data_IF_854873610120
#
_entry.id   IF_854873610120
#
_cell.length_a   1.000
_cell.length_b   1.000
_cell.length_c   1.000
_cell.angle_alpha   90.00
_cell.angle_beta   90.00
_cell.angle_gamma   90.00
#
_symmetry.space_group_name_H-M   'P 1'
#
loop_
_entity.id
_entity.type
_entity.pdbx_description
1 polymer ?
#
# COMPACT_ATOMS: atom_id res chain seq x y z
N UNK A 1 24.32 -15.39 17.36
CA UNK A 1 24.30 -14.50 16.42
C UNK A 1 23.92 -14.72 15.19
N UNK A 2 23.29 -13.80 14.04
CA UNK A 2 23.09 -13.66 13.25
C UNK A 2 23.69 -13.47 11.87
N UNK A 3 24.18 -13.08 10.91
CA UNK A 3 25.02 -11.98 10.02
C UNK A 3 23.67 -12.51 9.17
N UNK A 4 24.29 -11.46 7.69
CA UNK A 4 23.83 -12.09 6.95
C UNK A 4 24.41 -11.02 5.54
N UNK A 5 25.12 -11.95 4.58
CA UNK A 5 25.43 -11.53 3.10
C UNK A 5 24.71 -10.22 2.49
N UNK A 6 24.65 -8.90 2.02
CA UNK A 6 23.53 -8.98 1.30
C UNK A 6 23.83 -8.52 0.34
N UNK A 7 25.16 -8.24 -0.21
CA UNK A 7 25.90 -8.29 -1.04
C UNK A 7 27.46 -8.69 -1.14
N UNK A 8 28.64 -8.32 -1.88
CA UNK A 8 29.95 -8.62 -1.82
C UNK A 8 30.39 -7.79 -0.82
N UNK A 9 29.40 -6.51 -0.55
CA UNK A 9 29.66 -5.18 0.00
C UNK A 9 29.09 -4.82 1.00
N UNK A 10 28.43 -5.43 1.78
CA UNK A 10 27.08 -5.42 2.66
C UNK A 10 27.21 -5.93 2.81
N UNK A 11 27.46 -6.36 4.35
CA UNK A 11 26.84 -7.24 6.00
C UNK A 11 25.82 -6.82 7.15
N UNK A 12 24.40 -7.48 7.30
CA UNK A 12 23.63 -7.14 8.25
C UNK A 12 24.00 -8.18 8.99
N UNK A 13 23.93 -7.24 10.37
CA UNK A 13 24.10 -8.16 11.88
C UNK A 13 22.57 -7.93 12.45
N UNK A 14 22.07 -9.04 12.89
CA UNK A 14 20.65 -8.58 13.45
C UNK A 14 20.75 -8.66 14.73
N UNK A 15 20.57 -7.66 15.51
CA UNK A 15 20.95 -7.36 16.74
C UNK A 15 19.44 -7.62 17.75
N UNK A 16 18.29 -7.47 17.12
CA UNK A 16 17.20 -7.91 17.52
C UNK A 16 15.60 -7.33 17.19
N UNK A 17 14.61 -7.76 17.47
CA UNK A 17 13.23 -7.55 16.80
C UNK A 17 12.44 -7.17 18.30
N UNK A 18 11.87 -6.07 18.18
CA UNK A 18 10.16 -5.27 19.28
C UNK A 18 9.37 -5.26 18.23
N UNK A 19 8.25 -5.93 19.45
CA UNK A 19 6.66 -5.66 19.06
C UNK A 19 6.49 -4.30 19.22
N UNK A 20 6.38 -3.59 18.49
CA UNK A 20 5.26 -1.75 18.94
C UNK A 20 3.75 -2.32 19.30
N UNK A 21 3.66 -1.23 19.88
CA UNK A 21 2.01 -0.91 20.63
C UNK A 21 1.33 -0.38 19.16
N UNK A 22 0.42 -1.59 18.91
CA UNK A 22 -0.70 -1.10 17.84
C UNK A 22 -1.57 -0.06 18.42
N UNK A 23 -1.91 0.91 17.62
CA UNK A 23 -2.89 2.00 17.29
C UNK A 23 -4.42 1.26 17.15
N UNK A 24 -5.56 1.90 17.99
CA UNK A 24 -6.86 0.83 18.10
C UNK A 24 -7.41 2.50 17.25
N UNK A 25 -8.07 1.70 15.73
CA UNK A 25 -8.54 2.88 15.19
C UNK A 25 -10.01 2.91 15.37
N UNK A 26 -10.58 4.08 16.02
CA UNK A 26 -12.30 3.75 16.63
C UNK A 26 -13.22 5.13 15.63
N UNK A 27 -12.62 5.76 15.31
CA UNK A 27 -13.05 7.36 13.99
C UNK A 27 -13.08 6.84 12.60
N UNK A 28 -14.24 7.39 12.27
CA UNK A 28 -14.21 6.90 10.73
C UNK A 28 -13.37 8.18 9.48
N UNK A 29 -12.38 8.45 10.55
CA UNK A 29 -11.23 9.32 9.80
C UNK A 29 -10.40 9.42 10.26
N UNK A 30 -9.20 9.37 9.82
CA UNK A 30 -7.69 9.47 10.25
C UNK A 30 -6.60 9.69 9.26
N UNK A 31 -5.73 10.57 10.02
CA UNK A 31 -4.53 10.39 9.45
C UNK A 31 -3.54 9.82 9.23
N UNK A 32 -3.05 9.24 8.06
CA UNK A 32 -1.92 8.58 7.92
C UNK A 32 -0.93 8.77 7.37
N UNK A 33 0.58 8.35 7.63
CA UNK A 33 1.85 8.57 6.77
C UNK A 33 2.51 7.21 6.27
N UNK A 34 2.92 7.33 5.37
CA UNK A 34 3.42 6.14 4.47
C UNK A 34 4.66 5.94 5.29
N UNK A 35 4.77 4.64 5.37
CA UNK A 35 6.65 4.10 5.97
C UNK A 35 6.90 3.39 4.70
N UNK A 36 6.21 2.93 3.50
CA UNK A 36 6.94 2.85 2.77
C UNK A 36 5.66 3.20 1.10
N UNK A 37 6.27 3.76 -0.02
CA UNK A 37 5.30 3.49 -0.97
C UNK A 37 3.71 3.58 -0.94
N UNK A 38 3.25 3.84 -1.50
CA UNK A 38 1.47 3.38 -1.94
C UNK A 38 1.84 2.82 -3.31
N UNK A 39 1.38 1.62 -3.72
CA UNK A 39 1.39 1.62 -5.67
C UNK A 39 0.10 1.68 -5.73
N UNK A 40 -0.71 1.50 -6.38
CA UNK A 40 -1.84 1.90 -6.97
C UNK A 40 -1.95 1.89 -8.54
N UNK A 41 -2.20 0.98 -9.39
CA UNK A 41 -2.29 0.83 -10.82
C UNK A 41 -3.58 0.34 -11.40
N UNK A 42 -3.98 1.09 -13.10
CA UNK A 42 -4.92 0.76 -13.49
C UNK A 42 -4.99 0.01 -14.37
N UNK A 43 -6.05 -0.53 -15.23
CA UNK A 43 -5.44 -1.48 -16.56
C UNK A 43 -6.25 -0.76 -17.74
N UNK A 44 -5.27 -0.30 -18.78
CA UNK A 44 -5.42 0.59 -19.85
C UNK A 44 -5.46 -0.10 -20.71
N UNK A 45 -6.34 -0.91 -21.58
CA UNK A 45 -5.32 -1.30 -23.14
C UNK A 45 -4.84 -3.01 -22.83
N UNK A 46 -4.85 -3.84 -21.35
CA UNK A 46 -3.67 -4.46 -21.30
C UNK A 46 -2.36 -3.82 -20.80
N UNK A 47 -2.04 -2.65 -20.53
CA UNK A 47 -1.29 -1.66 -20.19
C UNK A 47 -1.59 -1.13 -18.61
N UNK A 48 -0.66 -1.36 -17.82
CA UNK A 48 -0.74 -1.19 -16.38
C UNK A 48 -0.57 0.39 -16.18
N UNK A 49 -1.49 1.41 -15.81
CA UNK A 49 -0.56 2.46 -15.63
C UNK A 49 -0.99 3.29 -14.32
N UNK A 50 -0.10 4.18 -13.54
CA UNK A 50 0.06 4.15 -12.31
C UNK A 50 -0.99 5.66 -12.11
N UNK A 51 -1.90 5.18 -10.71
CA UNK A 51 -2.92 6.15 -10.44
C UNK A 51 -1.97 7.17 -8.83
N UNK A 52 -2.03 8.33 -9.31
CA UNK A 52 -1.64 9.23 -7.97
C UNK A 52 -2.51 10.22 -7.67
N UNK A 53 -2.12 10.63 -6.76
CA UNK A 53 -3.51 11.59 -6.19
C UNK A 53 -2.44 12.98 -6.21
N UNK A 54 -2.60 13.49 -7.21
CA UNK A 54 -1.69 14.72 -7.56
C UNK A 54 -2.49 15.57 -7.94
N UNK A 55 -3.25 15.57 -9.19
CA UNK A 55 -3.75 16.56 -9.76
C UNK A 55 -5.71 16.31 -9.14
N UNK A 56 -5.95 17.43 -8.59
CA UNK A 56 -7.29 18.14 -7.78
C UNK A 56 -8.37 17.61 -8.91
N UNK A 57 -8.31 17.82 -10.37
CA UNK A 57 -9.32 17.32 -11.40
C UNK A 57 -9.64 16.12 -11.36
N UNK A 58 -8.55 15.42 -10.92
CA UNK A 58 -8.93 14.05 -11.31
C UNK A 58 -9.67 13.11 -10.08
N UNK A 59 -9.42 13.68 -8.61
CA UNK A 59 -10.07 13.50 -7.62
C UNK A 59 -10.71 12.47 -6.87
N UNK A 60 -11.94 12.91 -8.05
CA UNK A 60 -13.14 11.84 -7.72
C UNK A 60 -13.04 10.69 -8.44
N UNK A 61 -12.61 10.72 -9.18
CA UNK A 61 -11.88 9.42 -10.16
C UNK A 61 -11.01 8.46 -9.60
N UNK A 62 -9.66 9.25 -9.40
CA UNK A 62 -8.98 8.24 -8.08
C UNK A 62 -9.67 7.83 -7.03
N UNK A 63 -10.41 8.78 -6.18
CA UNK A 63 -11.17 7.97 -5.37
C UNK A 63 -12.13 6.92 -5.56
N UNK A 64 -12.70 6.60 -6.59
CA UNK A 64 -13.47 5.73 -7.36
C UNK A 64 -12.52 4.60 -7.24
N UNK A 65 -11.90 4.51 -8.00
CA UNK A 65 -10.26 3.70 -8.38
C UNK A 65 -10.21 3.19 -6.91
N UNK A 66 -9.36 4.00 -6.04
CA UNK A 66 -9.03 3.87 -4.91
C UNK A 66 -9.96 2.81 -4.26
N UNK A 67 -11.45 3.68 -3.89
CA UNK A 67 -12.45 2.20 -3.32
C UNK A 67 -12.47 1.11 -3.90
N UNK A 68 -12.68 1.08 -5.34
CA UNK A 68 -12.99 -0.73 -6.03
C UNK A 68 -11.73 -1.01 -5.68
N UNK A 69 -10.38 -1.28 -5.86
CA UNK A 69 -9.11 -1.69 -5.51
C UNK A 69 -8.99 -2.15 -3.96
N UNK A 70 -9.31 -1.81 -3.19
CA UNK A 70 -9.04 -1.60 -1.85
C UNK A 70 -10.57 -2.47 -1.09
N UNK A 71 -11.84 -2.23 -2.03
CA UNK A 71 -12.87 -2.96 -1.75
C UNK A 71 -12.59 -4.86 -2.33
N UNK A 72 -12.03 -5.18 -3.44
CA UNK A 72 -11.73 -6.18 -3.86
C UNK A 72 -10.34 -7.00 -2.61
N UNK A 73 -9.42 -5.89 -2.63
CA UNK A 73 -8.38 -6.11 -1.60
C UNK A 73 -8.69 -6.60 -0.40
N UNK A 74 -9.74 -6.13 -0.04
CA UNK A 74 -10.51 -6.57 1.59
C UNK A 74 -11.44 -7.99 0.99
N UNK A 75 -11.96 -8.17 0.27
CA UNK A 75 -12.88 -8.85 -0.16
C UNK A 75 -12.26 -10.56 -0.33
N UNK A 76 -10.82 -10.47 -0.97
CA UNK A 76 -10.21 -11.57 -0.79
C UNK A 76 -9.44 -12.00 0.44
N UNK A 77 -9.12 -11.15 0.99
CA UNK A 77 -8.59 -11.71 2.53
C UNK A 77 -9.28 -11.82 3.46
N UNK A 78 -10.28 -11.02 3.57
CA UNK A 78 -11.39 -11.30 4.92
C UNK A 78 -12.31 -12.41 4.60
N UNK A 79 -12.37 -12.89 5.71
CA UNK A 79 -13.29 -14.56 5.61
C UNK A 79 -14.57 -14.43 6.55
N UNK A 80 -15.45 -14.80 6.18
CA UNK A 80 -16.62 -14.63 7.08
C UNK A 80 -17.74 -15.54 7.25
N UNK A 81 -17.93 -16.24 7.79
CA UNK A 81 -18.89 -17.53 7.82
C UNK A 81 -17.88 -18.51 6.70
N UNK A 82 -16.36 -18.75 6.54
CA UNK A 82 -16.36 -19.57 5.76
C UNK A 82 -16.14 -19.40 4.11
N UNK A 83 -16.88 -18.02 4.17
CA UNK A 83 -16.91 -17.09 2.78
C UNK A 83 -15.61 -15.96 2.38
N UNK A 84 -15.88 -15.73 1.15
CA UNK A 84 -15.14 -14.43 1.05
C UNK A 84 -15.77 -13.49 2.00
N UNK A 85 -15.24 -12.71 2.33
CA UNK A 85 -15.79 -11.30 3.19
C UNK A 85 -16.54 -10.56 1.98
N UNK A 86 -17.67 -9.13 2.62
CA UNK A 86 -18.17 -8.29 1.83
C UNK A 86 -17.20 -7.26 1.05
N UNK A 87 -15.51 -7.37 1.18
CA UNK A 87 -15.03 -6.00 0.96
C UNK A 87 -15.11 -5.03 1.58
N UNK A 88 -15.09 -3.72 1.36
CA UNK A 88 -15.18 -2.38 2.20
C UNK A 88 -16.78 -2.48 2.53
N UNK A 89 -16.64 -2.20 4.02
CA UNK A 89 -17.86 -1.77 4.76
C UNK A 89 -18.60 -0.99 4.48
N UNK A 90 -17.59 0.25 4.01
CA UNK A 90 -17.86 1.52 3.80
C UNK A 90 -17.00 2.39 2.65
N UNK A 91 -17.52 2.62 1.80
CA UNK A 91 -16.75 3.27 0.55
C UNK A 91 -15.72 4.37 1.21
N UNK A 92 -14.45 4.64 0.56
CA UNK A 92 -12.95 5.47 1.09
C UNK A 92 -13.14 6.44 0.51
N UNK A 93 -12.66 7.68 1.05
CA UNK A 93 -12.87 9.19 0.66
C UNK A 93 -11.23 9.31 1.29
N UNK A 94 -10.30 9.37 0.17
CA UNK A 94 -8.89 9.85 0.44
C UNK A 94 -9.16 11.30 0.29
N UNK A 95 -8.37 12.16 1.18
CA UNK A 95 -7.46 13.13 0.82
C UNK A 95 -5.94 13.78 0.86
N UNK A 96 -5.55 14.08 0.16
CA UNK A 96 -3.95 14.23 0.06
C UNK A 96 -3.52 15.61 0.64
N UNK A 97 -2.96 15.13 1.53
CA UNK A 97 -2.51 16.50 2.63
C UNK A 97 -1.06 16.82 2.43
N UNK A 98 0.47 15.88 2.13
CA UNK A 98 1.53 16.28 1.22
C UNK A 98 1.70 15.41 0.77
N UNK A 99 1.46 14.64 -0.45
CA UNK A 99 1.78 13.62 -0.95
C UNK A 99 2.88 14.20 -1.93
N UNK A 100 3.93 13.04 -2.75
CA UNK A 100 4.90 13.10 -3.71
C UNK A 100 5.19 11.68 -4.47
N UNK A 101 4.77 12.21 -5.64
CA UNK A 101 5.22 10.49 -6.72
C UNK A 101 6.69 10.43 -5.91
N UNK A 102 6.69 9.00 -6.42
CA UNK A 102 7.96 8.46 -5.97
C UNK A 102 8.09 7.29 -7.23
N UNK A 103 9.52 6.76 -7.05
CA UNK A 103 9.45 5.74 -8.61
C UNK A 103 10.52 4.54 -7.74
N UNK A 104 10.07 3.50 -7.84
CA UNK A 104 11.16 2.28 -7.07
C UNK A 104 11.33 1.72 -8.26
N UNK A 105 12.22 1.15 -8.18
CA UNK A 105 13.18 -0.13 -9.13
C UNK A 105 12.88 -1.34 -8.07
N UNK A 106 12.06 -1.43 -8.82
CA UNK A 106 11.78 -3.13 -7.93
C UNK A 106 12.45 -4.30 -8.54
N UNK A 107 13.11 -5.18 -8.17
CA UNK A 107 13.18 -6.35 -8.64
C UNK A 107 12.93 -7.71 -7.99
N UNK A 108 12.34 -8.22 -9.25
CA UNK A 108 11.78 -9.73 -9.22
C UNK A 108 12.77 -10.88 -9.86
N UNK A 109 13.10 -11.40 -9.50
CA UNK A 109 13.66 -12.80 -10.00
C UNK A 109 12.84 -13.08 -11.64
N UNK A 110 11.73 -13.95 -11.06
CA UNK A 110 10.60 -14.14 -12.54
C UNK A 110 10.72 -13.08 -13.22
N UNK A 111 10.82 -11.15 -13.07
CA UNK A 111 10.77 -10.50 -13.85
C UNK A 111 12.44 -10.51 -15.07
N UNK A 112 12.81 -10.71 -14.25
CA UNK A 112 14.66 -10.77 -14.78
C UNK A 112 14.64 -11.83 -15.82
N UNK A 113 14.47 -12.96 -15.04
CA UNK A 113 13.84 -14.35 -16.31
C UNK A 113 13.48 -14.06 -17.57
N UNK A 114 12.32 -13.44 -17.25
CA UNK A 114 11.09 -13.41 -18.43
C UNK A 114 11.11 -12.22 -19.36
N UNK A 115 12.62 -11.42 -18.63
CA UNK A 115 12.60 -9.91 -19.51
C UNK A 115 13.61 -9.61 -20.03
N UNK A 116 14.64 -10.28 -19.31
CA UNK A 116 16.14 -10.16 -19.33
C UNK A 116 16.67 -8.45 -18.65
N UNK A 117 15.69 -7.73 -17.97
CA UNK A 117 15.72 -6.58 -17.79
C UNK A 117 15.65 -6.86 -16.27
N UNK A 118 16.97 -5.85 -15.59
CA UNK A 118 17.22 -6.02 -14.37
C UNK A 118 16.31 -5.47 -13.41
N UNK A 119 15.53 -4.73 -13.82
CA UNK A 119 14.24 -4.51 -12.82
C UNK A 119 13.10 -3.68 -13.53
N UNK A 120 11.96 -3.72 -12.52
CA UNK A 120 11.34 -2.64 -13.20
C UNK A 120 10.95 -1.64 -12.12
N UNK A 121 10.12 -0.59 -13.02
CA UNK A 121 9.23 0.83 -12.72
C UNK A 121 8.42 1.06 -12.19
N UNK A 122 8.31 1.29 -10.76
CA UNK A 122 6.75 1.26 -10.32
C UNK A 122 7.29 2.63 -10.08
N UNK A 123 5.75 3.43 -10.34
CA UNK A 123 5.42 4.59 -10.09
C UNK A 123 4.37 4.53 -9.03
N UNK A 124 4.52 4.88 -7.91
CA UNK A 124 3.73 5.22 -6.49
C UNK A 124 3.56 6.76 -5.90
N UNK A 125 2.80 6.70 -5.08
CA UNK A 125 3.04 7.49 -4.58
C UNK A 125 3.35 7.57 -2.98
N UNK A 126 3.95 8.70 -1.66
CA UNK A 126 4.31 8.29 -0.79
C UNK A 126 3.93 9.69 -0.13
N UNK A 127 3.70 9.82 1.33
CA UNK A 127 3.83 10.93 1.89
C UNK A 127 2.29 11.31 3.39
N UNK A 128 1.40 11.74 3.47
CA UNK A 128 0.64 12.08 4.47
C UNK A 128 -0.51 12.39 3.84
N UNK A 129 -1.32 11.67 4.33
CA UNK A 129 -3.35 11.60 3.91
C UNK A 129 -3.81 11.20 4.65
N UNK A 130 -5.39 11.98 4.92
CA UNK A 130 -6.42 11.69 5.44
C UNK A 130 -7.15 10.52 4.47
N UNK A 131 -8.02 9.74 5.20
CA UNK A 131 -8.82 8.58 5.03
C UNK A 131 -9.98 8.45 5.89
N UNK A 132 -10.82 8.69 5.17
CA UNK A 132 -12.23 8.26 5.53
C UNK A 132 -12.77 6.80 5.38
N UNK A 133 -13.41 6.22 5.84
CA UNK A 133 -13.76 4.84 5.96
C UNK A 133 -14.61 4.51 7.17
N UNK A 134 -14.90 2.95 6.97
CA UNK A 134 -14.88 2.38 8.15
C UNK A 134 -14.07 2.40 9.53
N UNK A 135 -14.14 2.40 10.53
CA UNK A 135 -12.94 2.31 11.39
C UNK A 135 -12.49 0.55 11.21
N UNK A 136 -13.13 -0.48 11.11
CA UNK A 136 -12.87 -1.64 10.67
C UNK A 136 -11.84 -1.80 9.70
N UNK A 137 -12.29 -1.40 8.66
CA UNK A 137 -11.72 -0.82 7.45
C UNK A 137 -10.17 -0.09 7.19
N UNK A 138 -10.16 0.97 8.12
CA UNK A 138 -8.89 2.03 8.52
C UNK A 138 -7.88 1.29 9.31
N UNK A 139 -8.42 0.22 9.99
CA UNK A 139 -7.79 -0.71 11.04
C UNK A 139 -6.91 -2.14 10.41
N UNK A 140 -7.82 -2.26 9.18
CA UNK A 140 -6.95 -3.44 8.08
C UNK A 140 -5.53 -3.08 7.22
N UNK A 141 -6.54 -1.77 6.81
CA UNK A 141 -5.15 -1.12 6.08
C UNK A 141 -3.86 -0.43 6.95
N UNK A 142 -3.92 -0.19 8.17
CA UNK A 142 -2.88 0.01 8.81
C UNK A 142 -1.93 -1.25 9.72
N UNK A 143 -3.17 -2.68 9.25
CA UNK A 143 -1.97 -3.54 9.59
C UNK A 143 -1.59 -4.33 8.66
N UNK A 144 -2.17 -4.27 7.33
CA UNK A 144 -1.82 -5.04 5.96
C UNK A 144 -1.30 -3.72 4.68
N UNK A 145 -0.95 -2.83 5.30
CA UNK A 145 -1.04 -2.10 4.44
C UNK A 145 -1.91 -1.30 3.03
N UNK A 146 -1.63 -0.02 2.39
CA UNK A 146 -2.78 0.19 1.66
C UNK A 146 -2.13 0.24 0.00
N UNK A 147 -2.97 -0.46 -0.78
CA UNK A 147 -2.78 -0.40 -2.27
C UNK A 147 -2.07 -2.15 -2.82
N UNK A 148 -1.69 -1.88 -3.84
CA UNK A 148 -1.30 -3.71 -4.53
C UNK A 148 0.44 -3.73 -3.94
N UNK A 149 0.81 -5.02 -3.77
CA UNK A 149 2.24 -5.32 -3.39
C UNK A 149 2.33 -5.34 -2.16
N UNK A 150 1.62 -4.81 -1.28
CA UNK A 150 1.81 -4.77 0.37
C UNK A 150 2.81 -5.93 0.68
N UNK A 151 2.88 -6.94 0.64
CA UNK A 151 3.74 -7.95 0.87
C UNK A 151 4.90 -7.80 0.17
N UNK A 152 5.28 -6.81 -0.50
CA UNK A 152 6.55 -7.00 -1.33
C UNK A 152 7.49 -5.10 -1.13
N UNK A 153 7.11 -4.70 0.14
CA UNK A 153 7.70 -3.42 0.81
C UNK A 153 6.55 -2.45 0.32
N UNK A 154 5.45 -2.59 0.44
CA UNK A 154 4.87 -1.06 -0.30
C UNK A 154 3.84 -0.88 0.62
N UNK A 155 2.86 0.28 0.78
CA UNK A 155 1.73 0.34 1.65
C UNK A 155 1.67 0.39 2.87
N UNK A 156 2.93 0.25 3.47
CA UNK A 156 2.41 0.09 4.58
C UNK A 156 2.47 1.76 5.55
N UNK A 157 1.94 2.07 6.32
CA UNK A 157 1.36 3.27 7.01
C UNK A 157 1.78 3.57 8.56
N UNK A 158 1.36 4.53 9.35
CA UNK A 158 1.49 4.65 10.24
C UNK A 158 0.41 5.81 10.79
N UNK A 159 -0.35 5.35 11.92
CA UNK A 159 -1.57 6.90 12.31
C UNK A 159 -0.19 8.10 12.56
N UNK A 160 -1.14 9.09 12.24
CA UNK A 160 -0.21 10.53 12.79
C UNK A 160 -1.42 11.23 13.48
N UNK A 161 -0.97 11.31 14.76
CA UNK A 161 -1.67 11.94 16.31
C UNK A 161 -1.01 13.56 16.42
#
# INVERSE_FOLDING_TARGET
MRFFEFNSEITLKFEGAYILNEEIIRTENITFRTLSPILLEYDVDGKKEPLLPLNNSEFTEFNKHFTAVHHRILRDIRTENNKKGPGLYKELEFFPLKIRKKVVKHTLHGFRELTGKPYMMLTCFEGCFDLKGDPRDLQMFYQIGIGLRTGQGFGMVEVVG
#
